data_IF_422939910472
#
_entry.id   IF_422939910472
#
_cell.length_a   1.000
_cell.length_b   1.000
_cell.length_c   1.000
_cell.angle_alpha   90.00
_cell.angle_beta   90.00
_cell.angle_gamma   90.00
#
_symmetry.space_group_name_H-M   'P 1'
#
loop_
_entity.id
_entity.type
_entity.pdbx_description
1 polymer ?
#
# COMPACT_ATOMS: atom_id res chain seq x y z
N UNK A 1 56.59 68.73 -13.83
CA UNK A 1 55.91 67.67 -14.50
C UNK A 1 55.47 66.59 -14.30
N UNK A 2 54.40 66.53 -12.99
CA UNK A 2 53.92 65.50 -12.46
C UNK A 2 52.23 65.71 -11.85
N UNK A 3 51.65 66.91 -12.71
CA UNK A 3 50.50 67.03 -12.52
C UNK A 3 49.82 66.43 -13.76
N UNK A 4 50.17 66.36 -14.95
CA UNK A 4 49.63 65.92 -16.19
C UNK A 4 49.50 64.22 -16.16
N UNK A 5 49.74 63.76 -15.37
CA UNK A 5 49.69 61.99 -15.55
C UNK A 5 48.60 61.27 -14.68
N UNK A 6 48.05 62.25 -13.80
CA UNK A 6 46.97 61.80 -13.04
C UNK A 6 45.99 62.23 -13.22
N UNK A 7 45.98 63.02 -14.64
CA UNK A 7 44.26 63.01 -15.83
C UNK A 7 44.40 62.38 -16.79
N UNK A 8 45.56 61.45 -16.97
CA UNK A 8 45.22 60.22 -17.90
C UNK A 8 45.20 58.74 -16.80
N UNK A 9 45.69 58.90 -15.67
CA UNK A 9 44.80 57.82 -15.01
C UNK A 9 43.71 57.56 -14.12
N UNK A 10 42.98 58.84 -14.38
CA UNK A 10 41.52 59.46 -14.11
C UNK A 10 40.75 59.33 -15.28
N UNK A 11 41.57 59.27 -16.49
CA UNK A 11 40.51 58.75 -17.78
C UNK A 11 40.51 57.11 -18.31
N UNK A 12 41.42 56.40 -17.79
CA UNK A 12 41.32 55.04 -17.91
C UNK A 12 40.18 54.22 -16.79
N UNK A 13 39.70 55.00 -15.52
CA UNK A 13 38.98 54.34 -14.52
C UNK A 13 37.77 54.75 -14.86
N UNK A 14 37.54 55.84 -15.74
CA UNK A 14 36.11 56.18 -16.09
C UNK A 14 35.42 55.38 -17.71
N UNK A 15 35.80 54.08 -17.16
CA UNK A 15 35.02 53.03 -18.14
C UNK A 15 33.65 53.37 -17.70
N UNK A 16 32.89 54.50 -18.04
CA UNK A 16 31.39 54.08 -17.76
C UNK A 16 31.07 52.85 -18.64
N UNK A 17 30.93 51.71 -17.81
CA UNK A 17 29.82 50.79 -18.14
C UNK A 17 28.93 51.59 -18.26
N UNK A 18 28.07 52.09 -19.27
CA UNK A 18 26.67 52.23 -19.44
C UNK A 18 26.03 51.43 -18.54
N UNK A 19 25.06 52.22 -18.22
CA UNK A 19 24.04 51.28 -17.33
C UNK A 19 23.37 50.01 -18.75
N UNK A 20 23.21 50.24 -19.78
CA UNK A 20 22.70 49.11 -20.23
C UNK A 20 23.58 47.81 -20.32
N UNK A 21 25.06 48.52 -20.52
CA UNK A 21 25.81 47.01 -20.12
C UNK A 21 25.78 46.56 -19.06
N UNK A 22 25.48 46.96 -17.76
CA UNK A 22 25.02 46.80 -16.45
C UNK A 22 23.80 45.45 -16.84
N UNK A 23 23.17 46.12 -17.81
CA UNK A 23 21.66 45.46 -17.49
C UNK A 23 21.78 44.27 -18.21
N UNK A 24 23.05 44.25 -19.50
CA UNK A 24 23.13 42.99 -20.23
C UNK A 24 24.21 42.13 -19.51
N UNK A 25 24.99 42.19 -18.63
CA UNK A 25 25.48 41.67 -17.67
C UNK A 25 24.62 40.71 -17.11
N UNK A 26 24.00 41.20 -15.82
CA UNK A 26 22.64 41.02 -15.36
C UNK A 26 21.94 40.08 -15.98
N UNK A 27 21.40 40.51 -16.91
CA UNK A 27 20.61 39.41 -18.10
C UNK A 27 21.17 38.49 -18.56
N UNK A 28 22.39 38.76 -19.08
CA UNK A 28 22.93 37.30 -19.57
C UNK A 28 23.61 36.38 -18.32
N UNK A 29 24.08 37.31 -17.19
CA UNK A 29 24.78 36.02 -15.92
C UNK A 29 22.77 35.42 -15.49
N UNK A 30 22.08 36.15 -15.29
CA UNK A 30 20.80 35.64 -15.32
C UNK A 30 20.21 34.32 -15.82
N UNK A 31 20.53 34.89 -17.27
CA UNK A 31 20.14 33.41 -18.34
C UNK A 31 21.22 32.50 -18.76
N UNK A 32 22.23 32.54 -18.10
CA UNK A 32 23.22 31.44 -17.92
C UNK A 32 22.85 30.74 -16.35
N UNK A 33 22.59 31.68 -15.69
CA UNK A 33 22.09 30.40 -14.30
C UNK A 33 20.68 29.95 -14.14
N UNK A 34 20.11 30.52 -15.29
CA UNK A 34 18.53 30.03 -15.04
C UNK A 34 18.90 28.52 -16.10
N UNK A 35 19.61 28.73 -17.35
CA UNK A 35 20.53 27.72 -18.41
C UNK A 35 20.86 26.40 -16.98
N UNK A 36 21.63 26.85 -16.49
CA UNK A 36 22.60 26.04 -16.03
C UNK A 36 21.49 25.19 -14.81
N UNK A 37 20.99 26.06 -13.97
CA UNK A 37 19.64 25.37 -13.40
C UNK A 37 18.85 24.80 -13.96
N UNK A 38 18.40 25.01 -15.01
CA UNK A 38 17.53 24.04 -16.13
C UNK A 38 18.17 22.68 -16.91
N UNK A 39 19.56 23.05 -16.42
CA UNK A 39 20.53 21.10 -16.86
C UNK A 39 20.59 20.78 -15.82
N UNK A 40 20.91 21.23 -14.89
CA UNK A 40 20.93 20.59 -13.78
C UNK A 40 19.52 19.77 -13.26
N UNK A 41 18.73 20.57 -13.24
CA UNK A 41 16.98 19.88 -13.28
C UNK A 41 16.72 18.46 -14.43
N UNK A 42 17.42 18.40 -15.12
CA UNK A 42 17.21 17.67 -16.56
C UNK A 42 17.89 16.06 -15.80
N UNK A 43 17.11 15.08 -16.21
CA UNK A 43 17.11 13.82 -15.61
C UNK A 43 18.64 13.17 -16.20
N UNK A 44 19.81 12.81 -15.52
CA UNK A 44 20.72 12.31 -15.79
C UNK A 44 20.50 10.36 -16.33
N UNK A 45 20.47 10.41 -17.59
CA UNK A 45 20.55 9.27 -18.26
C UNK A 45 21.66 8.09 -17.93
N UNK A 46 21.71 6.87 -17.29
CA UNK A 46 22.62 6.30 -17.18
C UNK A 46 23.36 5.32 -18.40
N UNK A 47 24.68 5.93 -18.77
CA UNK A 47 25.22 5.26 -20.17
C UNK A 47 24.89 4.21 -20.61
N UNK A 48 24.15 3.23 -21.68
CA UNK A 48 24.40 1.89 -21.55
C UNK A 48 22.76 1.38 -21.45
N UNK A 49 22.34 1.88 -20.42
CA UNK A 49 20.77 1.03 -20.35
C UNK A 49 19.17 2.15 -21.47
N UNK A 50 18.73 1.13 -21.92
CA UNK A 50 17.81 1.99 -23.21
C UNK A 50 16.61 2.46 -21.78
N UNK A 51 15.88 3.89 -23.28
CA UNK A 51 15.22 4.70 -22.30
C UNK A 51 14.87 5.48 -23.78
N UNK A 52 13.05 6.15 -22.91
CA UNK A 52 12.60 7.30 -23.86
C UNK A 52 13.47 8.36 -23.85
N UNK A 53 14.21 8.56 -25.05
CA UNK A 53 14.70 9.89 -25.16
C UNK A 53 14.23 10.86 -25.21
N UNK A 54 12.70 10.97 -25.57
CA UNK A 54 11.86 12.23 -25.37
C UNK A 54 11.81 12.70 -23.76
N UNK A 55 11.36 12.09 -22.89
CA UNK A 55 11.37 11.87 -21.23
C UNK A 55 13.07 11.95 -20.92
N UNK A 56 13.61 12.18 -21.48
CA UNK A 56 15.35 12.83 -21.08
C UNK A 56 15.47 14.20 -21.36
N UNK A 57 14.74 15.01 -22.37
CA UNK A 57 14.82 16.21 -22.54
C UNK A 57 13.70 16.78 -21.72
N UNK A 58 12.48 16.32 -20.79
CA UNK A 58 11.97 16.91 -20.29
C UNK A 58 12.41 17.00 -18.38
N UNK A 59 11.77 18.09 -18.05
CA UNK A 59 12.25 18.35 -16.81
C UNK A 59 10.83 17.17 -15.66
N UNK A 60 9.73 16.77 -16.09
CA UNK A 60 9.11 15.95 -15.49
C UNK A 60 9.65 14.35 -15.99
N UNK A 61 10.59 14.37 -16.84
CA UNK A 61 10.89 12.96 -17.11
C UNK A 61 9.97 12.35 -18.30
N UNK A 62 9.37 11.02 -17.80
CA UNK A 62 8.53 10.33 -18.09
C UNK A 62 6.82 10.18 -17.42
N UNK A 63 6.94 10.81 -16.46
CA UNK A 63 5.73 11.67 -15.84
C UNK A 63 3.92 11.83 -16.66
N UNK A 64 4.18 12.74 -17.62
CA UNK A 64 3.61 13.08 -18.61
C UNK A 64 2.86 11.95 -19.41
N UNK A 65 4.14 11.64 -20.41
CA UNK A 65 3.57 10.23 -20.83
C UNK A 65 2.49 9.31 -20.00
N UNK A 66 3.74 8.74 -18.78
CA UNK A 66 3.03 8.19 -18.01
C UNK A 66 1.13 8.79 -17.27
N UNK A 67 1.16 9.67 -17.19
CA UNK A 67 -0.02 10.29 -16.64
C UNK A 67 -0.88 10.13 -18.07
N UNK A 68 -0.67 10.39 -18.98
CA UNK A 68 -1.84 10.60 -20.24
C UNK A 68 -1.98 8.42 -20.20
N UNK A 69 -1.05 8.03 -20.23
CA UNK A 69 -1.57 6.60 -20.81
C UNK A 69 -2.96 6.29 -19.64
N UNK A 70 -2.39 6.77 -18.66
CA UNK A 70 -3.33 6.34 -17.40
C UNK A 70 -4.59 7.05 -18.07
N UNK A 71 -4.64 8.02 -17.69
CA UNK A 71 -6.09 8.97 -18.45
C UNK A 71 -6.41 8.27 -19.29
N UNK A 72 -6.04 7.77 -20.59
CA UNK A 72 -6.25 7.50 -21.91
C UNK A 72 -6.65 6.25 -21.88
N UNK A 73 -6.31 5.06 -21.14
CA UNK A 73 -6.58 3.15 -21.40
C UNK A 73 -7.28 2.60 -20.37
N UNK A 74 -7.74 3.25 -19.15
CA UNK A 74 -7.64 2.90 -17.54
C UNK A 74 -6.43 2.30 -17.11
N UNK A 75 -5.30 2.42 -17.62
CA UNK A 75 -4.08 1.84 -17.55
C UNK A 75 -3.24 2.29 -15.99
N UNK A 76 -2.79 1.04 -15.99
CA UNK A 76 -1.74 1.70 -14.30
C UNK A 76 -0.31 2.04 -14.63
N UNK A 77 0.65 2.18 -13.57
CA UNK A 77 1.74 2.69 -13.53
C UNK A 77 2.22 1.44 -14.13
N UNK A 78 2.07 -0.19 -13.56
CA UNK A 78 2.57 -1.08 -14.28
C UNK A 78 2.21 -1.78 -16.13
N UNK A 79 1.05 -0.74 -16.68
CA UNK A 79 0.85 -1.52 -18.22
C UNK A 79 1.54 0.06 -18.81
N UNK A 80 1.90 0.76 -17.96
CA UNK A 80 2.87 2.23 -18.91
C UNK A 80 4.46 1.63 -18.88
N UNK A 81 4.72 0.67 -17.55
CA UNK A 81 5.99 0.06 -17.95
C UNK A 81 5.99 -1.09 -19.09
N UNK A 82 4.93 -1.75 -19.07
CA UNK A 82 4.94 -2.95 -19.98
C UNK A 82 5.15 -2.64 -20.92
N UNK A 83 4.28 -1.34 -21.33
CA UNK A 83 3.97 -0.75 -23.06
C UNK A 83 5.81 -0.09 -23.74
N UNK A 84 6.20 0.64 -22.19
CA UNK A 84 7.66 1.20 -22.59
C UNK A 84 8.68 -0.19 -22.45
N UNK A 85 8.67 -1.09 -22.02
CA UNK A 85 9.78 -2.45 -22.28
C UNK A 85 9.34 -2.73 -24.05
N UNK A 86 7.99 -2.75 -23.88
CA UNK A 86 7.67 -3.82 -25.46
C UNK A 86 8.46 -2.90 -26.34
N UNK A 87 8.20 -1.57 -25.89
CA UNK A 87 8.39 -0.63 -27.25
C UNK A 87 10.36 -0.16 -27.19
N UNK A 88 10.71 -0.51 -26.19
CA UNK A 88 12.15 -0.40 -26.35
C UNK A 88 13.34 -1.94 -26.62
N UNK A 89 12.33 -2.68 -26.72
CA UNK A 89 12.85 -4.25 -26.78
C UNK A 89 14.35 -4.51 -25.75
N UNK A 90 13.95 -4.10 -24.99
CA UNK A 90 14.85 -4.08 -23.69
C UNK A 90 14.42 -4.93 -22.57
N UNK A 91 15.20 -5.98 -21.44
CA UNK A 91 14.79 -6.76 -20.32
C UNK A 91 15.15 -5.23 -19.64
N UNK A 92 15.97 -4.56 -19.51
CA UNK A 92 16.44 -3.23 -18.31
C UNK A 92 16.16 -1.85 -18.64
N UNK A 93 15.13 -1.11 -18.30
CA UNK A 93 15.30 -0.64 -18.83
C UNK A 93 15.04 0.91 -17.85
N UNK A 94 15.46 2.19 -17.70
CA UNK A 94 14.93 2.97 -17.07
C UNK A 94 14.15 4.23 -17.22
N UNK A 95 13.38 4.92 -16.19
CA UNK A 95 12.28 5.42 -16.24
C UNK A 95 12.58 6.69 -14.96
N UNK A 96 12.33 8.34 -15.39
CA UNK A 96 12.16 9.29 -15.02
C UNK A 96 11.16 9.53 -14.57
N UNK A 97 10.76 9.08 -13.03
CA UNK A 97 9.26 9.83 -13.08
C UNK A 97 10.02 10.72 -11.36
N UNK A 98 10.44 10.96 -10.73
CA UNK A 98 11.32 11.38 -9.63
C UNK A 98 11.88 12.62 -10.22
N UNK A 99 11.04 13.73 -10.33
CA UNK A 99 12.15 15.11 -10.25
C UNK A 99 12.78 15.14 -9.42
N UNK A 100 14.38 15.35 -10.02
CA UNK A 100 15.52 15.78 -9.25
C UNK A 100 16.33 14.57 -8.84
N UNK A 101 15.48 13.36 -8.64
CA UNK A 101 16.16 12.17 -8.77
C UNK A 101 16.92 11.78 -9.54
N UNK A 102 17.50 10.27 -8.68
CA UNK A 102 18.14 9.39 -9.54
C UNK A 102 17.33 8.68 -10.68
N UNK A 103 17.12 7.88 -11.93
CA UNK A 103 16.66 6.83 -12.43
C UNK A 103 16.22 6.15 -11.62
N UNK A 104 14.81 5.77 -12.31
CA UNK A 104 14.38 4.32 -11.72
C UNK A 104 14.62 3.49 -12.63
N UNK A 105 15.42 2.46 -12.22
CA UNK A 105 15.93 1.00 -13.49
C UNK A 105 14.42 0.11 -12.83
N UNK A 106 14.00 -0.44 -14.11
CA UNK A 106 13.02 -1.63 -13.69
C UNK A 106 13.58 -2.90 -14.58
N UNK A 107 13.50 -3.70 -14.00
CA UNK A 107 13.94 -5.46 -14.84
C UNK A 107 13.16 -6.00 -14.71
N UNK A 108 12.81 -6.63 -16.06
CA UNK A 108 11.75 -7.96 -16.27
C UNK A 108 12.26 -8.90 -16.24
N UNK A 109 13.80 -9.29 -16.67
CA UNK A 109 13.64 -10.67 -17.04
C UNK A 109 14.06 -11.29 -15.41
N UNK A 110 13.28 -12.32 -15.17
CA UNK A 110 12.92 -13.30 -14.25
C UNK A 110 14.24 -14.33 -13.84
N UNK A 111 15.48 -14.35 -14.33
CA UNK A 111 16.01 -15.02 -13.65
C UNK A 111 17.59 -13.57 -13.25
N UNK A 112 17.73 -12.66 -13.52
CA UNK A 112 18.43 -11.56 -13.08
C UNK A 112 17.63 -11.06 -11.83
N UNK A 113 16.12 -11.05 -11.78
CA UNK A 113 15.46 -10.35 -10.75
C UNK A 113 15.47 -11.70 -8.85
N UNK A 114 15.55 -12.96 -10.23
CA UNK A 114 15.45 -13.98 -8.82
C UNK A 114 16.84 -13.97 -8.36
N UNK A 115 18.05 -13.84 -9.02
CA UNK A 115 19.45 -14.14 -8.43
C UNK A 115 19.39 -12.76 -7.47
N UNK A 116 19.11 -11.58 -8.05
CA UNK A 116 19.26 -10.18 -7.21
C UNK A 116 18.48 -10.26 -5.68
N UNK A 117 16.90 -11.34 -5.81
CA UNK A 117 16.09 -11.19 -4.61
C UNK A 117 17.14 -12.25 -3.32
N UNK A 118 17.79 -13.19 -4.39
CA UNK A 118 17.74 -14.65 -3.35
C UNK A 118 19.38 -14.86 -2.88
N UNK A 119 20.49 -14.42 -4.19
CA UNK A 119 21.71 -14.47 -3.71
C UNK A 119 23.06 -13.44 -3.72
N UNK A 120 22.32 -12.06 -3.99
CA UNK A 120 22.95 -11.01 -4.05
C UNK A 120 22.68 -9.82 -2.70
N UNK A 121 23.89 -10.29 -1.84
CA UNK A 121 23.81 -9.27 -1.11
C UNK A 121 23.71 -7.67 -0.97
N UNK A 122 24.23 -7.11 -1.76
CA UNK A 122 24.39 -5.30 -2.63
C UNK A 122 23.29 -5.49 -2.83
N UNK A 123 22.38 -5.47 -3.13
CA UNK A 123 20.89 -5.11 -3.01
C UNK A 123 20.40 -4.97 -1.48
N UNK A 124 19.48 -4.00 -0.81
CA UNK A 124 18.50 -3.51 -0.03
C UNK A 124 17.48 -3.14 -0.02
N UNK A 125 16.51 -2.83 0.67
CA UNK A 125 15.03 -2.93 0.28
C UNK A 125 15.39 -0.72 -0.07
N UNK A 126 14.49 -0.86 -0.89
CA UNK A 126 14.80 0.93 -1.74
C UNK A 126 14.04 1.70 -0.86
N UNK A 127 14.42 2.79 -0.03
CA UNK A 127 13.86 4.03 0.17
C UNK A 127 12.14 4.57 -0.55
N UNK A 128 12.20 4.22 -1.45
CA UNK A 128 11.02 4.47 -2.31
C UNK A 128 9.65 3.61 -1.76
N UNK A 129 9.62 2.78 -1.25
CA UNK A 129 8.90 1.94 -0.57
C UNK A 129 8.65 2.28 1.31
N UNK A 130 9.83 2.56 1.80
CA UNK A 130 10.04 3.40 2.84
C UNK A 130 9.17 4.96 2.68
N UNK A 131 9.42 5.56 1.79
CA UNK A 131 8.69 7.15 1.79
C UNK A 131 7.31 6.31 1.40
N UNK A 132 6.52 5.40 1.36
CA UNK A 132 5.17 5.49 1.00
C UNK A 132 4.66 4.62 1.90
N UNK A 133 5.27 3.94 3.25
CA UNK A 133 4.67 3.75 4.56
C UNK A 133 4.90 4.47 5.30
N UNK A 134 6.11 5.55 5.52
CA UNK A 134 6.32 5.95 6.71
C UNK A 134 5.26 6.87 7.13
N UNK A 135 4.11 7.70 6.23
CA UNK A 135 3.16 8.31 6.62
C UNK A 135 2.11 7.21 7.46
N UNK A 136 2.14 5.98 7.55
CA UNK A 136 0.84 5.24 8.63
C UNK A 136 1.33 4.72 9.51
N UNK A 137 3.22 4.29 8.90
CA UNK A 137 4.05 3.54 10.43
C UNK A 137 5.13 3.45 10.26
N UNK A 138 5.62 5.08 11.20
CA UNK A 138 6.63 5.35 10.65
C UNK A 138 8.10 4.71 11.43
N UNK A 139 7.61 3.80 12.38
CA UNK A 139 8.69 2.92 13.08
C UNK A 139 8.76 1.45 12.63
N UNK A 140 7.93 1.02 11.65
CA UNK A 140 7.85 -0.23 11.25
C UNK A 140 8.75 -0.87 10.55
N UNK A 141 9.34 -2.21 10.85
CA UNK A 141 10.01 -2.61 10.23
C UNK A 141 10.16 -3.07 8.40
N UNK A 142 8.96 -3.00 8.05
CA UNK A 142 8.57 -2.71 6.38
C UNK A 142 9.23 -2.09 5.78
N UNK A 143 9.79 -0.84 6.36
CA UNK A 143 10.44 0.29 5.30
C UNK A 143 12.05 0.26 5.82
N UNK A 144 12.78 -0.49 6.57
CA UNK A 144 13.76 -0.46 7.47
C UNK A 144 14.63 -1.30 6.29
N UNK A 145 15.80 -0.53 6.61
CA UNK A 145 17.18 -1.35 5.64
C UNK A 145 17.74 -2.47 6.69
N UNK A 146 18.47 -3.54 5.93
CA UNK A 146 18.83 -4.41 6.69
C UNK A 146 19.51 -4.30 8.06
N UNK A 147 19.40 -3.65 8.87
CA UNK A 147 20.06 -3.16 9.94
C UNK A 147 19.78 -3.92 11.10
N UNK A 148 20.37 -3.55 12.21
CA UNK A 148 20.26 -3.87 13.89
C UNK A 148 18.68 -3.48 14.17
N UNK A 149 18.31 -2.56 13.81
CA UNK A 149 17.18 -2.13 14.22
C UNK A 149 15.88 -3.05 13.47
N UNK A 150 16.47 -3.47 12.27
CA UNK A 150 15.18 -4.22 11.28
C UNK A 150 15.30 -5.35 12.06
N UNK A 151 16.52 -5.78 12.52
CA UNK A 151 16.82 -7.37 12.98
C UNK A 151 15.62 -8.01 14.08
N UNK A 152 16.07 -6.07 14.72
CA UNK A 152 15.33 -6.18 16.43
C UNK A 152 13.63 -6.46 15.88
N UNK A 153 13.46 -5.29 15.72
CA UNK A 153 11.50 -5.67 14.92
C UNK A 153 11.22 -7.01 14.13
N UNK A 154 12.19 -7.42 13.06
CA UNK A 154 11.65 -8.76 12.82
C UNK A 154 11.37 -9.50 13.62
N UNK A 155 12.24 -9.91 14.74
CA UNK A 155 12.66 -10.58 15.90
C UNK A 155 11.25 -10.85 16.17
N UNK A 156 10.21 -9.61 16.69
CA UNK A 156 9.20 -9.64 17.38
C UNK A 156 8.02 -9.76 16.84
N UNK A 157 8.16 -10.27 15.17
CA UNK A 157 6.60 -10.58 14.19
C UNK A 157 7.36 -12.06 13.65
N UNK A 158 8.53 -12.65 13.63
CA UNK A 158 8.71 -13.81 13.00
C UNK A 158 7.94 -14.99 13.30
N UNK A 159 7.62 -15.38 14.72
CA UNK A 159 7.18 -16.60 14.64
C UNK A 159 4.97 -16.44 14.52
N UNK A 160 4.94 -15.11 13.88
CA UNK A 160 3.57 -15.60 13.22
C UNK A 160 3.29 -16.01 12.31
N UNK A 161 4.28 -16.26 11.87
CA UNK A 161 4.26 -17.03 10.60
C UNK A 161 4.52 -18.31 10.59
N UNK A 162 4.67 -18.90 11.84
CA UNK A 162 5.10 -20.14 12.29
C UNK A 162 4.24 -21.56 12.05
N UNK A 163 4.29 -22.54 11.44
CA UNK A 163 3.11 -23.78 11.20
C UNK A 163 2.25 -23.84 12.61
N UNK A 164 3.15 -23.66 13.57
CA UNK A 164 2.34 -23.99 15.27
C UNK A 164 1.23 -22.21 15.07
N UNK A 165 2.06 -21.47 14.91
CA UNK A 165 0.87 -20.30 15.14
C UNK A 165 -0.27 -20.40 14.21
N UNK A 166 0.19 -20.58 12.38
CA UNK A 166 -1.17 -20.71 11.90
C UNK A 166 -1.65 -21.23 12.23
N UNK A 167 -1.87 -22.49 12.84
CA UNK A 167 -2.69 -24.11 13.06
C UNK A 167 -3.46 -23.65 14.08
N UNK A 168 -3.02 -23.27 15.06
CA UNK A 168 -3.54 -22.93 16.83
C UNK A 168 -4.64 -21.80 16.74
N UNK A 169 -3.56 -20.52 15.93
CA UNK A 169 -4.53 -19.29 16.30
C UNK A 169 -4.88 -19.08 14.80
N UNK A 170 -4.22 -19.06 13.94
CA UNK A 170 -5.51 -18.29 12.70
C UNK A 170 -6.03 -19.42 11.94
N UNK A 171 -5.49 -20.91 11.83
CA UNK A 171 -6.42 -21.81 11.18
C UNK A 171 -8.07 -21.72 12.30
N UNK A 172 -7.86 -21.76 13.15
CA UNK A 172 -9.50 -21.49 13.68
C UNK A 172 -10.19 -20.27 13.22
N UNK A 173 -9.72 -18.99 13.69
CA UNK A 173 -9.76 -17.78 12.96
C UNK A 173 -10.39 -17.62 11.75
N UNK A 174 -9.87 -18.12 10.67
CA UNK A 174 -10.12 -18.49 8.90
C UNK A 174 -11.31 -19.16 8.76
N UNK A 175 -11.46 -20.52 9.61
CA UNK A 175 -12.41 -21.36 9.66
C UNK A 175 -13.56 -20.78 10.10
N UNK A 176 -13.60 -20.03 11.61
CA UNK A 176 -14.65 -19.35 11.69
C UNK A 176 -15.15 -18.27 10.57
N UNK A 177 -14.77 -17.52 10.41
CA UNK A 177 -14.75 -16.59 9.29
C UNK A 177 -15.42 -17.23 7.97
N UNK A 178 -14.80 -17.92 7.36
CA UNK A 178 -14.86 -18.27 6.06
C UNK A 178 -16.37 -19.60 5.91
N UNK A 179 -16.43 -20.15 7.30
CA UNK A 179 -17.84 -20.50 7.87
C UNK A 179 -19.50 -19.02 7.30
N UNK A 180 -19.08 -18.20 7.67
CA UNK A 180 -20.13 -16.94 7.84
C UNK A 180 -19.98 -16.68 6.84
N UNK A 181 -19.11 -16.46 5.89
CA UNK A 181 -19.23 -15.84 4.45
C UNK A 181 -20.08 -17.52 3.81
N UNK A 182 -19.57 -18.64 3.94
CA UNK A 182 -20.66 -19.49 3.49
C UNK A 182 -22.09 -19.72 3.58
N UNK A 183 -22.28 -19.54 4.98
CA UNK A 183 -23.76 -18.65 5.14
C UNK A 183 -24.25 -17.73 4.55
N UNK A 184 -23.75 -16.64 4.23
CA UNK A 184 -23.84 -15.25 3.96
C UNK A 184 -24.14 -15.85 2.14
N UNK A 185 -23.38 -16.36 1.14
CA UNK A 185 -24.02 -16.95 -0.04
C UNK A 185 -24.93 -18.19 0.12
N UNK A 186 -25.12 -18.76 1.46
CA UNK A 186 -26.25 -19.46 0.88
C UNK A 186 -27.76 -18.68 1.31
N UNK A 187 -27.48 -17.42 1.96
CA UNK A 187 -28.76 -16.57 2.36
C UNK A 187 -28.90 -15.81 0.90
N UNK A 188 -27.45 -15.47 0.25
CA UNK A 188 -27.85 -14.64 -0.94
C UNK A 188 -28.18 -15.43 -2.47
N UNK A 189 -28.08 -16.40 -2.15
CA UNK A 189 -27.77 -17.67 -3.51
C UNK A 189 -29.58 -18.28 -3.33
N UNK A 190 -29.89 -18.04 -2.35
CA UNK A 190 -31.77 -18.80 -1.81
C UNK A 190 -32.10 -17.35 -2.38
N UNK A 191 -32.28 -16.12 -1.92
CA UNK A 191 -32.67 -14.71 -2.74
C UNK A 191 -32.47 -14.71 -4.11
N UNK A 192 -31.15 -14.76 -4.40
CA UNK A 192 -30.93 -14.25 -6.23
C UNK A 192 -31.30 -15.22 -6.94
N UNK A 193 -32.15 -16.72 -6.63
CA UNK A 193 -33.08 -17.75 -7.25
C UNK A 193 -32.28 -17.87 -8.74
N UNK A 194 -30.69 -18.13 -9.14
CA UNK A 194 -29.84 -18.44 -10.17
C UNK A 194 -29.91 -16.74 -10.90
N UNK A 195 -29.67 -15.85 -10.20
CA UNK A 195 -29.23 -14.65 -11.15
C UNK A 195 -27.83 -14.34 -10.27
N UNK A 196 -27.01 -13.91 -11.07
CA UNK A 196 -25.58 -14.32 -10.39
C UNK A 196 -25.47 -12.86 -9.85
N UNK A 197 -24.45 -12.71 -8.60
CA UNK A 197 -24.02 -11.72 -7.66
C UNK A 197 -22.65 -11.47 -7.93
N UNK A 198 -22.36 -10.13 -7.37
CA UNK A 198 -20.84 -10.01 -7.25
C UNK A 198 -20.09 -10.62 -5.88
N UNK A 199 -19.25 -11.82 -5.86
CA UNK A 199 -18.65 -11.99 -4.66
C UNK A 199 -17.24 -11.70 -4.34
N UNK A 200 -16.56 -10.36 -4.79
CA UNK A 200 -15.61 -9.64 -4.67
C UNK A 200 -15.29 -9.16 -3.21
N UNK A 201 -16.26 -7.92 -3.32
CA UNK A 201 -16.38 -7.48 -1.86
C UNK A 201 -16.44 -8.61 -0.62
N UNK A 202 -17.68 -9.63 -0.97
CA UNK A 202 -17.52 -10.45 0.09
C UNK A 202 -16.47 -11.48 0.42
N UNK A 203 -15.26 -11.69 -0.08
CA UNK A 203 -14.10 -12.27 -0.12
C UNK A 203 -13.19 -11.22 0.74
N UNK A 204 -13.27 -10.06 0.15
CA UNK A 204 -12.28 -8.64 0.85
C UNK A 204 -12.48 -8.62 2.24
N UNK A 205 -14.12 -8.50 2.17
CA UNK A 205 -14.55 -8.70 3.64
C UNK A 205 -14.31 -9.41 4.75
N UNK A 206 -13.94 -10.65 4.57
CA UNK A 206 -13.85 -12.10 5.18
C UNK A 206 -12.68 -12.07 4.95
N UNK A 207 -11.91 -11.85 4.17
CA UNK A 207 -10.33 -12.17 4.29
C UNK A 207 -9.64 -10.63 5.70
N UNK A 208 -10.38 -9.60 5.49
CA UNK A 208 -10.44 -8.70 6.51
C UNK A 208 -10.76 -9.03 7.80
N UNK A 209 -11.51 -9.67 7.98
CA UNK A 209 -12.21 -10.39 9.45
C UNK A 209 -11.55 -11.10 9.52
N UNK A 210 -10.74 -12.04 9.15
CA UNK A 210 -10.38 -13.18 9.42
C UNK A 210 -8.73 -12.90 9.92
N UNK A 211 -8.49 -11.39 9.11
CA UNK A 211 -7.19 -10.83 9.92
C UNK A 211 -7.04 -10.17 10.94
N UNK A 212 -8.26 -9.61 11.35
CA UNK A 212 -8.18 -8.91 12.57
C UNK A 212 -8.89 -9.58 13.99
N UNK A 213 -9.30 -11.13 13.19
CA UNK A 213 -9.73 -11.72 14.60
C UNK A 213 -8.30 -12.52 14.93
N UNK A 214 -7.09 -13.05 14.34
CA UNK A 214 -5.96 -13.38 14.50
C UNK A 214 -5.42 -12.33 15.04
N UNK A 215 -5.40 -11.29 14.58
CA UNK A 215 -4.69 -10.12 15.20
C UNK A 215 -4.78 -9.82 16.64
N UNK A 216 -5.87 -9.71 16.78
CA UNK A 216 -6.14 -8.68 17.99
C UNK A 216 -7.03 -10.09 18.49
N UNK A 217 -7.67 -11.00 18.38
CA UNK A 217 -8.33 -12.00 19.20
C UNK A 217 -9.58 -12.47 18.73
N UNK A 218 -10.24 -13.69 19.30
CA UNK A 218 -11.43 -13.99 19.32
C UNK A 218 -12.29 -13.15 19.54
N UNK A 219 -12.14 -11.91 20.81
CA UNK A 219 -13.43 -10.98 21.34
C UNK A 219 -13.39 -9.75 20.29
N UNK A 220 -12.78 -9.86 18.80
CA UNK A 220 -12.71 -9.20 18.22
C UNK A 220 -13.96 -9.27 17.36
N UNK A 221 -15.28 -8.18 18.07
CA UNK A 221 -16.77 -8.25 17.45
C UNK A 221 -16.71 -7.49 16.25
N UNK A 222 -15.84 -6.90 15.96
CA UNK A 222 -16.12 -5.91 14.83
C UNK A 222 -15.88 -6.02 13.27
N UNK A 223 -16.46 -7.01 12.84
CA UNK A 223 -16.76 -7.41 11.29
C UNK A 223 -17.33 -7.23 10.34
N UNK A 224 -17.22 -7.47 9.28
CA UNK A 224 -18.37 -6.86 8.38
C UNK A 224 -18.76 -7.79 7.23
N UNK A 225 -18.39 -8.78 7.93
CA UNK A 225 -19.32 -10.14 7.37
C UNK A 225 -19.82 -10.66 7.75
N UNK A 226 -20.23 -10.42 9.49
CA UNK A 226 -21.31 -10.64 9.94
C UNK A 226 -22.71 -10.22 10.08
N UNK A 227 -22.56 -8.34 9.86
CA UNK A 227 -23.40 -7.91 9.69
C UNK A 227 -24.25 -7.80 8.30
N UNK A 228 -23.40 -7.92 7.38
CA UNK A 228 -23.89 -8.22 5.91
C UNK A 228 -24.92 -9.14 5.78
N UNK A 229 -24.81 -10.20 6.44
CA UNK A 229 -25.28 -11.79 6.80
C UNK A 229 -26.93 -11.10 7.61
N UNK A 230 -26.46 -10.25 8.54
CA UNK A 230 -27.89 -9.98 9.23
C UNK A 230 -28.46 -9.01 8.17
N UNK A 231 -27.97 -8.09 7.85
CA UNK A 231 -28.73 -7.20 6.96
C UNK A 231 -29.32 -7.72 5.56
N UNK A 232 -28.86 -9.12 4.82
CA UNK A 232 -29.29 -9.91 3.88
C UNK A 232 -30.66 -10.80 4.38
N UNK A 233 -30.61 -11.24 5.69
CA UNK A 233 -31.42 -12.31 6.33
C UNK A 233 -32.42 -11.45 7.00
N UNK A 234 -32.44 -9.83 7.36
CA UNK A 234 -33.77 -9.12 7.83
C UNK A 234 -34.44 -8.25 6.33
N UNK A 235 -33.82 -9.15 4.92
CA UNK A 235 -34.31 -8.24 3.87
C UNK A 235 -35.82 -8.95 3.56
N UNK A 236 -37.06 -8.33 3.95
CA UNK A 236 -38.42 -8.80 3.61
C UNK A 236 -38.66 -9.53 2.51
N UNK A 237 -39.79 -10.11 1.99
CA UNK A 237 -40.20 -10.38 0.67
C UNK A 237 -40.34 -9.46 -0.65
N UNK A 238 -41.12 -8.35 -0.09
CA UNK A 238 -41.31 -7.40 -0.91
C UNK A 238 -40.05 -6.48 -1.44
N UNK A 239 -38.64 -6.45 -0.75
CA UNK A 239 -37.51 -6.01 -0.44
C UNK A 239 -36.53 -7.02 -1.76
N UNK A 240 -37.05 -8.51 -1.37
CA UNK A 240 -36.46 -8.94 -2.32
C UNK A 240 -37.07 -8.85 -4.06
N UNK A 241 -38.73 -9.04 -3.81
CA UNK A 241 -39.21 -8.52 -4.69
C UNK A 241 -38.74 -7.49 -6.12
N UNK A 242 -38.46 -6.63 -5.25
CA UNK A 242 -38.21 -5.38 -5.67
C UNK A 242 -36.25 -5.55 -6.24
N UNK A 243 -35.54 -6.19 -5.68
CA UNK A 243 -34.28 -6.22 -5.99
C UNK A 243 -34.83 -7.04 -7.03
N UNK A 244 -35.16 -7.93 -7.28
CA UNK A 244 -35.56 -9.19 -8.56
C UNK A 244 -35.89 -8.01 -9.40
N UNK A 245 -37.06 -6.91 -9.59
CA UNK A 245 -37.92 -6.49 -10.16
C UNK A 245 -37.47 -4.99 -10.96
N UNK A 246 -35.67 -4.80 -10.17
CA UNK A 246 -36.00 -3.65 -10.54
C UNK A 246 -35.20 -3.23 -11.67
N UNK A 247 -35.62 -4.05 -12.90
CA UNK A 247 -35.35 -3.90 -14.27
C UNK A 247 -35.87 -5.14 -14.92
N UNK A 248 -36.63 -5.14 -16.09
CA UNK A 248 -37.38 -6.11 -17.36
C UNK A 248 -36.28 -5.84 -18.66
N UNK A 249 -34.88 -6.14 -18.12
CA UNK A 249 -33.48 -5.52 -19.32
C UNK A 249 -32.80 -6.37 -19.47
N UNK A 250 -32.93 -7.57 -18.59
CA UNK A 250 -31.94 -8.01 -18.27
C UNK A 250 -30.51 -7.88 -17.25
N UNK A 251 -31.06 -8.66 -16.17
CA UNK A 251 -29.87 -8.59 -15.46
C UNK A 251 -28.68 -8.80 -15.12
N UNK A 252 -27.37 -8.34 -15.55
CA UNK A 252 -25.99 -8.75 -15.77
C UNK A 252 -25.60 -9.26 -13.92
N UNK A 253 -25.80 -8.40 -12.86
CA UNK A 253 -25.76 -9.29 -11.40
C UNK A 253 -26.98 -8.52 -10.78
N UNK A 254 -26.89 -8.97 -9.32
CA UNK A 254 -27.74 -8.78 -8.33
C UNK A 254 -26.68 -7.78 -7.28
N UNK A 255 -27.60 -6.71 -6.64
CA UNK A 255 -26.75 -6.14 -5.54
C UNK A 255 -26.84 -5.84 -4.14
N UNK A 256 -27.06 -6.46 -3.19
CA UNK A 256 -27.31 -6.94 -2.05
C UNK A 256 -27.06 -5.95 -1.10
N UNK A 257 -27.54 -5.55 -0.08
CA UNK A 257 -27.73 -4.66 1.27
C UNK A 257 -26.08 -4.36 1.78
N UNK A 258 -25.87 -3.91 2.21
CA UNK A 258 -24.36 -3.91 2.88
C UNK A 258 -24.57 -3.56 4.00
N UNK A 259 -24.21 -4.57 5.29
CA UNK A 259 -24.60 -3.74 7.09
C UNK A 259 -23.74 -2.89 7.28
N UNK A 260 -24.22 -2.19 8.51
CA UNK A 260 -23.16 -1.19 8.82
C UNK A 260 -21.99 -1.12 9.38
N UNK A 261 -20.70 -0.27 9.08
CA UNK A 261 -19.51 -0.96 9.00
C UNK A 261 -18.81 -0.31 10.61
N UNK A 262 -18.18 -0.90 11.49
CA UNK A 262 -17.97 -0.30 12.73
C UNK A 262 -16.56 0.55 12.31
N UNK A 263 -16.76 1.72 13.18
CA UNK A 263 -15.88 2.88 13.43
C UNK A 263 -14.39 2.42 13.64
N UNK A 264 -14.04 1.31 14.22
CA UNK A 264 -12.58 0.60 14.06
C UNK A 264 -12.35 0.23 11.93
N UNK A 265 -13.38 -0.11 12.04
CA UNK A 265 -12.65 -1.46 10.18
C UNK A 265 -13.11 -0.10 9.57
N UNK A 266 -14.05 1.27 9.74
CA UNK A 266 -14.11 1.97 8.85
C UNK A 266 -12.72 3.11 8.75
N UNK A 267 -12.33 3.35 10.13
CA UNK A 267 -11.05 4.03 10.27
C UNK A 267 -9.97 3.16 9.60
N UNK A 268 -9.57 1.93 10.02
CA UNK A 268 -8.71 1.20 9.06
C UNK A 268 -8.84 0.93 7.46
N UNK A 269 -10.52 0.87 6.69
CA UNK A 269 -10.84 1.23 5.30
C UNK A 269 -10.03 2.69 4.82
N UNK A 270 -10.03 3.97 5.43
CA UNK A 270 -10.27 5.17 5.37
C UNK A 270 -8.85 5.55 5.67
N UNK A 271 -7.80 4.48 5.79
CA UNK A 271 -6.06 4.80 6.17
C UNK A 271 -5.68 3.98 5.09
N UNK A 272 -6.31 2.90 4.72
CA UNK A 272 -5.55 2.38 3.60
C UNK A 272 -6.11 2.97 1.85
N UNK A 273 -7.37 3.76 2.36
CA UNK A 273 -7.63 4.48 0.72
C UNK A 273 -6.29 5.78 1.08
N UNK A 274 -5.88 6.52 1.76
CA UNK A 274 -4.63 7.40 1.72
C UNK A 274 -3.12 6.88 1.34
N UNK A 275 -3.30 5.82 1.22
CA UNK A 275 -2.09 5.12 0.76
C UNK A 275 -2.32 4.89 -0.35
N UNK A 276 -3.76 4.43 -1.19
CA UNK A 276 -3.86 4.86 -2.83
C UNK A 276 -3.26 6.47 -3.11
N UNK A 277 -3.66 7.31 -2.34
CA UNK A 277 -3.77 8.50 -2.64
C UNK A 277 -2.36 8.97 -2.80
N UNK A 278 -1.32 8.86 -2.04
CA UNK A 278 -0.14 8.72 -1.93
C UNK A 278 0.76 8.21 -3.15
N UNK A 279 0.31 7.05 -3.49
CA UNK A 279 0.94 5.81 -4.39
C UNK A 279 0.83 6.87 -6.14
N UNK A 280 1.91 6.72 -6.49
CA UNK A 280 2.19 7.50 -7.86
C UNK A 280 2.32 9.05 -8.13
N UNK A 281 1.90 9.75 -6.74
CA UNK A 281 2.58 10.65 -6.84
C UNK A 281 4.02 11.32 -7.30
N UNK A 282 4.51 12.26 -7.47
CA UNK A 282 6.12 11.93 -8.18
C UNK A 282 6.70 12.93 -6.62
N UNK A 283 5.71 13.67 -5.40
CA UNK A 283 6.49 13.73 -3.87
C UNK A 283 5.65 13.47 -2.83
N UNK A 284 5.98 12.15 -2.89
CA UNK A 284 5.14 11.03 -1.75
C UNK A 284 5.38 11.96 0.05
N UNK A 285 6.67 12.30 0.10
CA UNK A 285 6.74 13.07 1.36
C UNK A 285 5.77 14.59 1.57
N UNK A 286 5.43 15.09 0.56
CA UNK A 286 4.38 16.28 0.98
C UNK A 286 3.27 15.76 0.42
N UNK A 287 2.79 15.24 -0.08
CA UNK A 287 1.23 14.40 -0.21
C UNK A 287 1.00 14.23 1.13
N UNK A 288 1.92 13.09 2.03
CA UNK A 288 1.69 12.75 3.69
C UNK A 288 1.33 13.94 4.31
N UNK A 289 2.58 14.65 4.10
CA UNK A 289 2.38 15.80 4.58
C UNK A 289 0.60 16.53 5.09
N UNK A 290 0.01 16.78 3.50
CA UNK A 290 -1.13 17.29 3.46
C UNK A 290 -2.03 16.09 3.54
N UNK A 291 -1.98 14.57 3.41
CA UNK A 291 -3.09 14.05 3.92
C UNK A 291 -3.25 13.61 5.09
N UNK A 292 -2.65 13.56 6.08
CA UNK A 292 -2.25 13.60 7.53
C UNK A 292 -2.77 14.66 8.11
N UNK A 293 -2.69 16.07 7.35
CA UNK A 293 -3.90 17.10 7.95
C UNK A 293 -5.22 17.16 7.88
N UNK A 294 -5.58 16.20 6.84
CA UNK A 294 -7.24 15.97 6.88
C UNK A 294 -7.65 15.55 7.92
N UNK A 295 -8.68 15.81 8.33
CA UNK A 295 -9.26 15.42 9.95
C UNK A 295 -9.99 14.10 9.54
N UNK A 296 -10.75 13.71 8.97
CA UNK A 296 -10.63 12.61 8.70
C UNK A 296 -9.98 11.36 8.93
N UNK A 297 -8.71 11.68 7.75
CA UNK A 297 -7.46 11.05 8.46
C UNK A 297 -6.88 10.88 9.81
N UNK A 298 -6.76 11.97 10.40
CA UNK A 298 -5.98 12.34 12.17
C UNK A 298 -7.39 11.60 13.10
N UNK A 299 -8.77 11.20 12.77
CA UNK A 299 -9.40 10.88 13.27
C UNK A 299 -9.46 9.11 13.28
N UNK A 300 -8.95 8.90 11.99
CA UNK A 300 -9.08 7.23 11.69
C UNK A 300 -7.52 7.15 12.53
N UNK A 301 -6.43 7.83 12.42
CA UNK A 301 -5.21 7.56 13.21
C UNK A 301 -5.58 6.90 14.33
N UNK A 302 -6.46 8.29 15.23
CA UNK A 302 -6.75 8.35 16.37
C UNK A 302 -7.41 7.16 17.31
N UNK A 303 -8.54 6.45 16.48
CA UNK A 303 -9.53 5.84 16.63
C UNK A 303 -8.90 4.87 16.84
N UNK A 304 -7.66 4.06 15.57
CA UNK A 304 -6.61 3.18 15.40
C UNK A 304 -5.80 2.69 16.68
N UNK A 305 -5.04 3.56 16.71
CA UNK A 305 -4.25 3.62 18.20
C UNK A 305 -4.60 3.27 19.10
N UNK A 306 -6.00 4.32 19.73
CA UNK A 306 -6.56 3.95 20.85
C UNK A 306 -6.80 2.60 21.21
N UNK A 307 -7.46 1.75 19.67
CA UNK A 307 -7.72 0.64 19.92
C UNK A 307 -6.32 -0.60 19.91
N UNK A 308 -5.32 0.09 19.40
CA UNK A 308 -4.01 -1.18 19.30
C UNK A 308 -3.55 -0.89 20.52
N UNK A 309 -3.80 0.50 21.31
CA UNK A 309 -3.40 0.72 22.71
C UNK A 309 -4.51 -0.19 24.39
N UNK A 310 -5.61 -0.12 23.60
CA UNK A 310 -6.46 -0.88 24.79
C UNK A 310 -5.60 -2.75 24.57
N UNK A 311 -5.89 -2.83 23.72
CA UNK A 311 -6.13 -4.55 22.90
C UNK A 311 -4.67 -4.65 23.62
N UNK A 312 -3.34 -3.94 23.43
CA UNK A 312 -1.93 -4.23 24.15
C UNK A 312 -2.32 -4.08 25.66
N UNK A 313 -3.30 -3.37 26.35
CA UNK A 313 -3.29 -3.20 27.86
C UNK A 313 -3.87 -4.56 28.17
N UNK A 314 -5.14 -4.50 27.35
CA UNK A 314 -5.78 -5.96 27.61
C UNK A 314 -4.87 -7.06 27.98
N UNK A 315 -3.86 -7.88 26.90
CA UNK A 315 -3.34 -8.52 26.34
C UNK A 315 -2.17 -8.97 27.43
N UNK A 316 -1.55 -7.24 28.60
CA UNK A 316 -0.50 -7.61 29.03
C UNK A 316 -1.46 -8.16 30.62
N UNK A 317 -2.89 -7.63 30.48
CA UNK A 317 -3.15 -8.22 31.76
C UNK A 317 -3.67 -9.58 31.96
N UNK A 318 -4.08 -10.18 30.27
CA UNK A 318 -4.59 -11.23 30.20
C UNK A 318 -3.46 -12.40 30.63
N UNK A 319 -2.62 -11.82 29.77
CA UNK A 319 -1.11 -12.80 29.78
C UNK A 319 -0.70 -12.42 31.45
N UNK A 320 -0.38 -11.95 32.21
CA UNK A 320 0.49 -11.45 33.42
C UNK A 320 1.78 -11.02 33.19
N UNK A 321 1.79 -10.02 32.10
CA UNK A 321 3.15 -9.62 31.78
C UNK A 321 4.08 -10.88 30.70
N UNK A 322 3.12 -12.15 29.71
CA UNK A 322 3.62 -12.87 28.74
C UNK A 322 4.58 -14.02 30.10
N UNK A 323 3.68 -14.28 31.22
CA UNK A 323 4.06 -15.62 31.93
C UNK A 323 3.25 -16.64 32.61
N UNK A 324 1.90 -16.28 32.08
CA UNK A 324 0.78 -17.36 32.70
C UNK A 324 -0.06 -17.92 31.56
N UNK A 325 -0.21 -16.88 30.52
CA UNK A 325 -1.64 -16.97 29.75
C UNK A 325 -1.01 -17.77 28.29
N UNK A 326 -1.98 -18.67 27.54
CA UNK A 326 -2.00 -18.82 26.55
C UNK A 326 -1.93 -17.86 24.98
N UNK A 327 -1.37 -18.29 24.11
CA UNK A 327 -1.63 -17.09 22.93
C UNK A 327 -2.48 -17.40 22.27
N UNK A 328 -3.16 -16.05 21.65
CA UNK A 328 -4.47 -16.68 21.26
C UNK A 328 -4.31 -15.62 20.17
N UNK A 329 -3.24 -14.23 20.27
CA UNK A 329 -3.95 -13.24 19.29
C UNK A 329 -2.31 -13.50 19.30
N UNK A 330 -2.47 -12.34 17.56
CA UNK A 330 -0.91 -11.55 17.42
C UNK A 330 -0.21 -10.71 18.49
N UNK A 331 -1.30 -10.09 19.01
CA UNK A 331 -0.92 -9.05 19.74
C UNK A 331 -0.36 -9.70 21.59
N UNK A 332 -0.95 -10.58 21.60
CA UNK A 332 -0.52 -11.80 22.98
C UNK A 332 0.94 -11.90 22.39
N UNK A 333 1.14 -12.51 21.02
CA UNK A 333 2.93 -13.69 21.05
C UNK A 333 3.53 -11.76 20.87
N UNK A 334 3.00 -10.85 20.44
CA UNK A 334 4.14 -9.16 20.58
C UNK A 334 4.16 -9.29 22.02
N UNK A 335 3.30 -9.71 22.82
CA UNK A 335 3.59 -9.19 24.36
C UNK A 335 4.29 -10.49 24.93
N UNK A 336 4.38 -11.31 24.75
CA UNK A 336 5.08 -12.50 25.07
C UNK A 336 6.63 -12.43 24.66
N UNK A 337 6.89 -12.26 23.63
CA UNK A 337 8.26 -11.76 22.91
C UNK A 337 8.76 -10.84 23.35
N UNK A 338 8.11 -9.49 23.84
CA UNK A 338 8.72 -8.48 24.68
C UNK A 338 9.39 -8.56 24.95
N UNK A 339 8.23 -9.53 26.48
CA UNK A 339 9.07 -9.92 27.39
C UNK A 339 10.46 -10.74 27.33
N UNK A 340 10.29 -12.12 26.93
CA UNK A 340 11.11 -13.06 26.99
C UNK A 340 12.98 -11.69 26.13
N UNK A 341 12.05 -10.86 25.34
CA UNK A 341 13.74 -10.43 24.48
C UNK A 341 14.08 -9.35 25.87
N UNK A 342 13.10 -8.42 26.45
CA UNK A 342 13.65 -7.49 27.33
C UNK A 342 14.07 -8.32 28.82
N UNK A 343 13.93 -9.47 28.96
CA UNK A 343 14.40 -11.08 30.17
C UNK A 343 16.03 -10.56 29.36
N UNK A 344 16.18 -10.95 27.95
CA UNK A 344 17.81 -11.62 27.85
C UNK A 344 18.36 -10.96 27.25
N UNK A 345 17.58 -8.90 27.32
CA UNK A 345 18.74 -7.96 27.24
C UNK A 345 18.98 -7.51 28.91
N UNK A 346 18.21 -7.97 29.74
CA UNK A 346 18.24 -7.33 31.11
C UNK A 346 17.49 -6.09 31.24
N UNK A 347 16.73 -5.47 30.92
CA UNK A 347 15.46 -4.46 30.89
C UNK A 347 14.47 -4.48 30.79
N UNK A 348 13.68 -3.82 31.53
CA UNK A 348 11.84 -3.88 31.67
C UNK A 348 11.43 -3.88 30.42
N UNK A 349 10.39 -4.61 29.87
CA UNK A 349 9.54 -4.94 29.00
C UNK A 349 8.92 -3.28 28.82
N UNK A 350 8.83 -3.20 27.64
CA UNK A 350 7.93 -2.00 26.84
C UNK A 350 6.69 -2.36 25.76
N UNK A 351 5.67 -2.87 26.35
CA UNK A 351 4.45 -2.92 25.53
C UNK A 351 3.87 -2.14 25.22
N UNK A 352 3.90 -0.56 25.11
CA UNK A 352 3.54 0.43 24.43
C UNK A 352 4.53 1.05 24.01
N UNK A 353 5.77 0.66 23.29
CA UNK A 353 6.18 1.63 22.00
C UNK A 353 5.79 1.96 21.29
N UNK A 354 6.30 2.51 20.39
CA UNK A 354 5.87 3.19 19.01
C UNK A 354 5.99 2.21 18.07
N UNK A 355 7.00 1.30 18.03
CA UNK A 355 7.37 0.10 17.42
C UNK A 355 6.47 -0.67 17.66
N UNK A 356 6.00 -1.11 18.95
CA UNK A 356 4.94 -2.29 19.26
C UNK A 356 3.39 -1.82 18.36
N UNK A 357 3.08 -0.49 18.42
CA UNK A 357 1.57 -0.02 18.09
C UNK A 357 2.27 -0.10 16.31
N UNK A 358 2.90 0.13 16.15
CA UNK A 358 3.25 0.27 14.81
C UNK A 358 3.60 -0.87 13.75
N UNK A 359 4.10 -2.24 14.42
CA UNK A 359 4.74 -3.70 14.04
C UNK A 359 3.09 -4.31 13.88
N UNK A 360 2.01 -3.62 15.32
CA UNK A 360 0.38 -4.55 15.48
C UNK A 360 -0.12 -3.69 13.86
N UNK A 361 -0.08 -1.99 13.85
CA UNK A 361 -0.70 -1.49 12.85
C UNK A 361 -0.77 -1.85 11.28
N UNK A 362 0.84 -1.84 11.36
CA UNK A 362 1.35 -2.45 10.09
C UNK A 362 0.91 -4.22 9.72
N UNK A 363 0.96 -5.04 9.89
CA UNK A 363 0.57 -6.20 9.92
C UNK A 363 -0.51 -6.19 9.14
N UNK A 364 -1.51 -6.05 9.85
CA UNK A 364 -2.96 -6.31 9.32
C UNK A 364 -3.10 -5.23 8.34
N UNK A 365 -3.04 -3.88 8.36
CA UNK A 365 -2.77 -3.07 7.21
C UNK A 365 -2.32 -3.59 6.10
N UNK A 366 -0.94 -4.52 5.65
CA UNK A 366 -0.38 -5.17 4.89
C UNK A 366 -1.02 -6.21 3.88
N UNK A 367 -1.92 -7.05 4.90
CA UNK A 367 -2.86 -8.01 4.84
C UNK A 367 -3.90 -7.40 3.65
N UNK A 368 -4.51 -6.18 4.01
CA UNK A 368 -5.51 -5.37 3.40
C UNK A 368 -4.91 -4.92 2.02
N UNK A 369 -3.82 -4.31 2.01
CA UNK A 369 -3.32 -4.08 0.65
C UNK A 369 -3.60 -4.57 -0.24
N UNK A 370 -2.90 -6.27 -0.38
CA UNK A 370 -2.94 -6.91 -1.57
C UNK A 370 -4.75 -7.09 -1.78
N UNK A 371 -5.59 -6.94 -1.00
CA UNK A 371 -7.03 -7.60 -1.35
C UNK A 371 -7.75 -6.45 -1.83
N UNK A 372 -7.17 -4.73 -1.28
CA UNK A 372 -7.81 -3.51 -2.35
C UNK A 372 -6.94 -3.24 -3.25
N UNK A 373 -6.07 -4.33 -3.31
CA UNK A 373 -5.10 -4.10 -5.01
C UNK A 373 -5.41 -4.95 -5.52
N UNK A 374 -6.07 -6.00 -5.54
CA UNK A 374 -6.68 -6.95 -6.14
C UNK A 374 -8.09 -6.49 -7.16
N UNK A 375 -8.82 -5.88 -6.42
CA UNK A 375 -9.69 -5.22 -6.71
C UNK A 375 -9.53 -3.57 -7.82
N UNK A 376 -8.43 -3.04 -7.46
CA UNK A 376 -8.25 -1.72 -8.19
C UNK A 376 -6.87 -2.25 -9.40
N UNK A 377 -6.09 -3.17 -9.32
CA UNK A 377 -5.33 -3.77 -10.17
C UNK A 377 -5.47 -5.06 -11.08
N UNK A 378 -5.85 -5.89 -10.74
CA UNK A 378 -6.61 -7.45 -11.00
C UNK A 378 -7.48 -6.76 -11.69
N UNK A 379 -8.87 -6.35 -11.11
CA UNK A 379 -10.02 -6.42 -11.34
C UNK A 379 -10.83 -5.14 -12.76
N UNK A 380 -10.00 -4.15 -13.00
CA UNK A 380 -10.71 -3.46 -13.52
C UNK A 380 -10.90 -3.85 -14.78
N UNK A 381 -10.63 -5.07 -16.15
CA UNK A 381 -10.85 -5.64 -16.58
C UNK A 381 -12.90 -6.07 -15.95
N UNK A 382 -13.60 -5.72 -16.15
CA UNK A 382 -15.33 -6.18 -16.17
C UNK A 382 -14.98 -7.79 -16.70
N UNK A 383 -14.37 -8.61 -17.34
CA UNK A 383 -13.96 -9.46 -17.92
C UNK A 383 -13.81 -10.58 -16.22
N UNK A 384 -13.46 -9.96 -15.37
CA UNK A 384 -12.86 -11.22 -14.58
C UNK A 384 -13.21 -10.76 -12.75
N UNK A 385 -14.40 -10.10 -12.98
CA UNK A 385 -15.75 -9.98 -11.46
C UNK A 385 -15.90 -11.79 -11.69
N UNK A 386 -15.14 -11.80 -10.54
CA UNK A 386 -16.30 -13.43 -9.82
C UNK A 386 -17.28 -13.03 -9.62
N UNK A 387 -18.02 -13.59 -10.53
CA UNK A 387 -19.44 -13.45 -10.20
C UNK A 387 -20.07 -15.15 -9.93
N UNK A 388 -20.29 -15.43 -8.77
CA UNK A 388 -21.11 -16.87 -8.43
C UNK A 388 -22.73 -16.59 -9.02
N UNK A 389 -22.51 -18.04 -9.44
CA UNK A 389 -24.31 -18.26 -9.72
C UNK A 389 -24.81 -19.68 -9.38
N UNK A 390 -25.47 -19.47 -8.68
CA UNK A 390 -26.29 -20.80 -8.20
C UNK A 390 -26.99 -21.97 -9.57
N UNK A 391 -26.25 -22.89 -9.40
CA UNK A 391 -26.82 -23.87 -10.38
C UNK A 391 -27.52 -25.13 -9.92
N UNK A 392 -28.80 -25.14 -9.54
CA UNK A 392 -29.43 -26.03 -9.45
C UNK A 392 -28.78 -27.44 -9.48
N UNK A 393 -27.62 -27.96 -10.20
CA UNK A 393 -27.82 -29.12 -10.37
C UNK A 393 -26.07 -29.95 -9.13
N UNK A 394 -26.23 -30.59 -8.43
CA UNK A 394 -25.49 -31.61 -7.57
C UNK A 394 -23.41 -31.68 -8.17
N UNK A 395 -23.15 -30.79 -7.62
CA UNK A 395 -21.81 -30.93 -8.14
C UNK A 395 -21.04 -32.84 -7.83
N UNK A 396 -21.10 -33.35 -8.64
CA UNK A 396 -20.63 -34.82 -8.56
C UNK A 396 -18.74 -34.35 -8.39
N UNK A 397 -18.51 -34.67 -7.59
CA UNK A 397 -17.04 -34.29 -7.35
C UNK A 397 -16.68 -36.00 -7.32
N UNK A 398 -16.51 -36.36 -8.71
CA UNK A 398 -15.92 -37.68 -9.29
C UNK A 398 -14.55 -37.81 -8.99
N UNK A 399 -13.84 -38.28 -7.47
CA UNK A 399 -12.77 -38.79 -7.17
C UNK A 399 -12.42 -39.85 -7.81
N UNK A 400 -11.49 -39.77 -8.71
CA UNK A 400 -10.81 -40.44 -9.74
C UNK A 400 -10.30 -41.43 -8.88
N UNK A 401 -10.62 -42.87 -8.56
CA UNK A 401 -9.69 -43.55 -8.00
C UNK A 401 -8.98 -44.92 -9.22
N UNK A 402 -7.98 -44.51 -9.28
CA UNK A 402 -7.12 -45.28 -10.65
C UNK A 402 -7.03 -46.79 -9.75
N UNK A 403 -7.72 -47.77 -10.16
CA UNK A 403 -7.17 -48.94 -9.74
C UNK A 403 -6.74 -49.50 -11.12
N UNK A 404 -5.17 -49.72 -11.59
CA UNK A 404 -4.76 -51.10 -11.73
C UNK A 404 -3.40 -50.92 -11.31
#
# INVERSE_FOLDING_TARGET
>A
MAISNLVHMRQYIDFQLSSPSIVFIVLTTIAVSFLWLYRLALPNPIPGIPYDESSAQRLLGDVPNMVSHISKRDGTFITYIMELMKTLDAPLIQVFIRPFSKPLLILADFREAHDILIHRKEFDRSPSLGDLVKGLAPDHHIHLKTNTAWKTQRRLVQDLMTPSFLHNVAGPAIHQHASVLIDLWRAKSTIADGIPFAANDDINHVALDAVMAFAFGEDFNHGMTRPNLDAVERLDKNAVETLKNKDNGGVESIEFPKGEVDEVIQATLDLTDTVGEVQGNPFPMLTWAWVMRKSKVKKAVEIKENYIISELSDSVERLGGGKKGVVKSAVDHLVVRETGLAEKDRRAPNYISRVMIDEVRCSYTTFILPFAWIDTWYLPHRSSALYLRATKQPVRLSVGGSSS
#
